data_IF_482367172759
#
_entry.id   IF_482367172759
#
_cell.length_a   1.000
_cell.length_b   1.000
_cell.length_c   1.000
_cell.angle_alpha   90.00
_cell.angle_beta   90.00
_cell.angle_gamma   90.00
#
_symmetry.space_group_name_H-M   'P 1'
#
loop_
_entity.id
_entity.type
_entity.pdbx_description
1 polymer ?
#
# COMPACT_ATOMS: atom_id res chain seq x y z
N UNK A 1 12.02 -15.52 8.89
CA UNK A 1 12.04 -14.60 7.40
C UNK A 1 10.47 -14.89 7.19
N UNK A 2 9.83 -14.07 7.17
CA UNK A 2 8.54 -13.78 5.96
C UNK A 2 8.49 -13.63 4.69
N UNK A 3 7.78 -14.26 4.03
CA UNK A 3 7.59 -14.26 2.51
C UNK A 3 6.13 -13.58 2.18
N UNK A 4 6.11 -12.44 2.10
CA UNK A 4 4.51 -11.44 1.52
C UNK A 4 4.60 -11.40 -0.05
N UNK A 5 3.54 -12.58 -0.64
CA UNK A 5 3.63 -11.85 -2.31
C UNK A 5 2.93 -10.79 -2.26
N UNK A 6 3.04 -9.75 -3.59
CA UNK A 6 2.51 -8.18 -3.89
C UNK A 6 1.44 -8.91 -5.08
N UNK A 7 0.98 -7.74 -4.97
CA UNK A 7 -0.44 -7.40 -6.30
C UNK A 7 -0.35 -6.32 -6.67
N UNK A 8 -0.07 -5.77 -7.63
CA UNK A 8 -0.05 -4.37 -7.80
C UNK A 8 -1.39 -4.60 -8.78
N UNK A 9 -2.39 -3.29 -7.88
CA UNK A 9 -3.31 -3.35 -8.94
C UNK A 9 -3.25 -1.53 -9.87
N UNK A 10 -3.71 -1.56 -10.80
CA UNK A 10 -4.05 -0.66 -11.72
C UNK A 10 -5.22 -0.84 -13.12
N UNK A 11 -6.56 -0.28 -12.85
CA UNK A 11 -7.72 0.05 -13.75
C UNK A 11 -8.21 -1.32 -13.48
N UNK A 12 -7.98 -1.61 -12.39
CA UNK A 12 -8.72 -3.35 -12.05
C UNK A 12 -7.94 -4.31 -12.16
N UNK A 13 -6.78 -4.68 -12.53
CA UNK A 13 -6.03 -5.95 -13.11
C UNK A 13 -4.73 -5.88 -12.35
N UNK A 14 -4.48 -7.07 -12.14
CA UNK A 14 -2.70 -7.07 -11.55
C UNK A 14 -1.82 -6.92 -12.72
N UNK A 15 -1.03 -6.16 -12.51
CA UNK A 15 0.33 -5.21 -13.40
C UNK A 15 1.66 -5.65 -12.51
N UNK A 16 2.14 -5.52 -13.25
CA UNK A 16 3.67 -4.68 -12.59
C UNK A 16 4.27 -3.86 -13.61
N UNK A 17 4.47 -2.60 -13.10
CA UNK A 17 5.53 -1.51 -13.70
C UNK A 17 7.10 -1.71 -13.68
N UNK A 18 7.99 -1.77 -14.81
CA UNK A 18 9.12 -1.66 -15.15
C UNK A 18 9.55 -0.46 -14.34
N UNK A 19 10.31 -0.89 -12.82
CA UNK A 19 10.90 0.39 -12.57
C UNK A 19 10.03 1.56 -11.62
N UNK A 20 8.44 1.36 -11.43
CA UNK A 20 7.67 2.10 -11.32
C UNK A 20 7.29 3.23 -12.35
N UNK A 21 7.78 2.54 -13.84
CA UNK A 21 6.92 3.26 -14.63
C UNK A 21 5.66 2.54 -15.39
N UNK A 22 4.59 4.11 -15.09
CA UNK A 22 3.12 3.50 -15.77
C UNK A 22 2.98 3.77 -17.04
N UNK A 23 3.96 3.82 -18.11
CA UNK A 23 4.09 4.05 -19.31
C UNK A 23 4.70 2.06 -20.00
N UNK A 24 5.31 1.67 -18.61
CA UNK A 24 5.96 0.41 -19.07
C UNK A 24 5.29 -0.75 -18.38
N UNK A 25 4.01 -0.94 -18.20
CA UNK A 25 3.25 -1.93 -17.44
C UNK A 25 3.01 -3.53 -18.59
N UNK A 26 3.21 -3.97 -17.68
CA UNK A 26 2.70 -5.62 -18.00
C UNK A 26 1.44 -6.36 -17.28
N UNK A 27 0.72 -6.81 -17.97
CA UNK A 27 -0.94 -7.32 -17.05
C UNK A 27 -0.82 -9.21 -16.87
N UNK A 28 -0.74 -9.10 -15.65
CA UNK A 28 -0.48 -10.79 -15.57
C UNK A 28 -1.80 -11.17 -15.28
N UNK A 29 -3.09 -10.68 -15.05
CA UNK A 29 -4.27 -11.26 -14.78
C UNK A 29 -5.34 -10.16 -14.60
N UNK A 30 -6.47 -10.24 -15.12
CA UNK A 30 -7.92 -9.49 -15.42
C UNK A 30 -8.70 -9.68 -14.10
N UNK A 31 -7.97 -10.82 -13.13
CA UNK A 31 -9.00 -11.54 -11.92
C UNK A 31 -8.10 -11.22 -10.99
N UNK A 32 -8.01 -10.49 -10.32
CA UNK A 32 -7.10 -10.10 -8.73
C UNK A 32 -7.80 -10.84 -7.78
N UNK A 33 -8.92 -11.10 -7.78
CA UNK A 33 -9.37 -12.25 -6.02
C UNK A 33 -8.71 -13.04 -6.40
N UNK A 34 -9.15 -13.85 -7.72
CA UNK A 34 -8.42 -15.26 -8.19
C UNK A 34 -6.53 -15.42 -7.89
N UNK A 35 -5.79 -14.58 -8.27
CA UNK A 35 -4.67 -14.16 -8.27
C UNK A 35 -4.19 -14.46 -6.77
N UNK A 36 -5.28 -13.19 -5.60
CA UNK A 36 -4.25 -13.40 -4.39
C UNK A 36 -5.46 -14.55 -3.63
N UNK A 37 -6.63 -15.57 -3.97
CA UNK A 37 -6.70 -16.60 -3.15
C UNK A 37 -5.39 -17.64 -4.31
N UNK A 38 -4.98 -17.50 -4.93
CA UNK A 38 -3.83 -18.51 -5.21
C UNK A 38 -2.77 -18.49 -4.27
N UNK A 39 -2.54 -16.84 -4.45
CA UNK A 39 -1.14 -17.14 -3.09
C UNK A 39 -1.75 -17.76 -1.51
N UNK A 40 -2.79 -17.39 -1.37
CA UNK A 40 -3.21 -18.07 -0.17
C UNK A 40 -2.88 -19.69 -0.27
N UNK A 41 -3.40 -20.02 -1.16
CA UNK A 41 -4.02 -21.62 -1.59
C UNK A 41 -2.50 -21.80 -1.39
N UNK A 42 -1.37 -21.60 -2.15
CA UNK A 42 0.20 -21.59 -1.65
C UNK A 42 0.90 -21.60 -0.17
N UNK A 43 0.52 -20.84 0.78
CA UNK A 43 0.29 -21.00 1.66
C UNK A 43 1.10 -19.18 2.32
N UNK A 44 1.05 -18.83 1.41
CA UNK A 44 0.85 -17.28 2.39
C UNK A 44 0.20 -16.96 3.13
N UNK A 45 0.96 -16.21 4.11
CA UNK A 45 -0.03 -15.44 5.45
C UNK A 45 -0.25 -14.12 5.54
N UNK A 46 -0.03 -13.24 4.70
CA UNK A 46 -0.17 -11.82 4.21
C UNK A 46 -0.03 -11.46 3.05
N UNK A 47 -1.24 -10.89 2.48
CA UNK A 47 -1.00 -10.38 1.57
C UNK A 47 -0.39 -8.59 1.15
N UNK A 48 0.41 -8.71 0.66
CA UNK A 48 0.56 -7.30 0.12
C UNK A 48 -0.22 -6.67 -1.15
N UNK A 49 -1.11 -5.41 -1.30
CA UNK A 49 -1.97 -4.53 -1.99
C UNK A 49 -1.18 -3.65 -2.38
N UNK A 50 -0.95 -3.31 -3.71
CA UNK A 50 -0.33 -1.54 -4.04
C UNK A 50 -1.56 -1.19 -5.06
N UNK A 51 -2.56 -0.13 -4.55
CA UNK A 51 -3.34 0.75 -5.46
C UNK A 51 -2.43 1.55 -6.04
N UNK A 52 -1.64 1.39 -7.67
CA UNK A 52 -1.08 2.33 -8.42
C UNK A 52 -1.74 3.43 -8.85
N UNK A 53 -3.09 3.21 -9.35
CA UNK A 53 -3.60 4.13 -9.41
C UNK A 53 -4.16 5.25 -8.88
N UNK A 54 -4.11 4.83 -7.07
CA UNK A 54 -4.24 5.93 -6.19
C UNK A 54 -2.95 6.34 -5.52
N UNK A 55 -1.93 5.48 -5.80
CA UNK A 55 -0.39 5.85 -5.69
C UNK A 55 -0.18 7.03 -6.34
N UNK A 56 -0.51 7.20 -7.80
CA UNK A 56 -0.45 8.48 -8.96
C UNK A 56 -1.63 9.77 -8.15
N UNK A 57 -3.51 9.41 -8.33
CA UNK A 57 -4.21 10.65 -7.81
C UNK A 57 -4.43 10.84 -6.85
N UNK A 58 -3.93 9.66 -5.79
CA UNK A 58 -4.11 10.41 -3.90
C UNK A 58 -5.34 9.98 -3.42
N UNK A 59 -5.97 8.95 -4.17
CA UNK A 59 -7.06 8.52 -3.89
C UNK A 59 -7.37 7.18 -3.91
N UNK A 60 -7.68 6.01 -3.47
CA UNK A 60 -7.78 5.09 -3.84
C UNK A 60 -8.85 4.70 -5.08
N UNK A 61 -8.31 3.90 -5.91
CA UNK A 61 -9.52 3.87 -7.53
C UNK A 61 -10.18 2.41 -7.43
N UNK A 62 -8.89 1.29 -6.63
CA UNK A 62 -9.47 0.15 -6.68
C UNK A 62 -10.26 -0.19 -5.35
N UNK A 63 -10.86 0.09 -5.02
CA UNK A 63 -11.26 -0.01 -3.45
C UNK A 63 -12.85 -1.14 -3.49
N UNK A 64 -13.45 -0.95 -4.54
CA UNK A 64 -14.28 -2.52 -4.47
C UNK A 64 -13.37 -3.78 -4.73
N UNK A 65 -12.30 -3.98 -5.34
CA UNK A 65 -11.40 -4.95 -5.71
C UNK A 65 -10.66 -5.42 -4.50
N UNK A 66 -10.46 -4.04 -3.80
CA UNK A 66 -9.48 -4.42 -2.23
C UNK A 66 -10.48 -5.10 -1.40
N UNK A 67 -11.58 -4.92 -1.10
CA UNK A 67 -13.02 -5.34 -0.83
C UNK A 67 -13.33 -6.57 -0.65
N UNK A 68 -13.49 -6.58 -2.06
CA UNK A 68 -13.73 -8.03 -2.90
C UNK A 68 -12.48 -9.36 -2.12
N UNK A 69 -10.86 -8.88 -2.32
CA UNK A 69 -9.97 -9.70 -1.87
C UNK A 69 -9.74 -9.83 -0.31
N UNK A 70 -10.18 -8.56 0.40
CA UNK A 70 -9.98 -8.41 1.59
C UNK A 70 -11.02 -9.97 2.49
N UNK A 71 -12.57 -9.60 1.74
CA UNK A 71 -13.54 -10.97 2.07
C UNK A 71 -13.50 -11.97 1.72
N UNK A 72 -12.76 -12.56 0.75
CA UNK A 72 -12.71 -13.32 -0.35
C UNK A 72 -11.43 -14.69 0.80
N UNK A 73 -10.19 -13.44 1.37
CA UNK A 73 -9.08 -14.32 1.72
C UNK A 73 -9.22 -14.58 3.78
N UNK A 74 -8.44 -15.47 4.28
CA UNK A 74 -8.59 -15.43 5.45
C UNK A 74 -7.56 -15.61 6.39
N UNK A 75 -6.69 -14.58 5.10
CA UNK A 75 -5.22 -14.50 5.73
C UNK A 75 -5.33 -12.74 5.69
N UNK A 76 -4.49 -11.92 6.79
CA UNK A 76 -4.79 -10.50 6.73
C UNK A 76 -3.89 -9.46 5.32
N UNK A 77 -4.88 -8.74 4.88
CA UNK A 77 -4.28 -8.00 3.46
C UNK A 77 -3.69 -6.82 4.27
N UNK A 78 -2.44 -6.53 3.69
CA UNK A 78 -1.97 -5.29 3.51
C UNK A 78 -1.94 -3.94 2.86
N UNK A 79 -2.43 -2.93 2.52
CA UNK A 79 -3.05 -2.00 1.57
C UNK A 79 -1.99 -1.18 2.00
N UNK A 80 -1.65 -0.51 0.34
CA UNK A 80 -0.85 0.48 0.40
C UNK A 80 -1.52 1.53 -1.46
N UNK A 81 -0.88 2.98 -1.33
CA UNK A 81 -1.97 3.58 -3.05
C UNK A 81 -2.89 4.57 -2.31
N UNK A 82 -2.16 5.87 -2.27
CA UNK A 82 -2.93 7.36 -1.95
C UNK A 82 -3.60 7.30 -1.09
N UNK A 83 -3.38 6.74 0.41
CA UNK A 83 -3.54 7.05 1.86
C UNK A 83 -3.46 8.24 2.24
N UNK A 84 -3.65 9.17 1.72
CA UNK A 84 -2.98 10.83 1.98
C UNK A 84 -4.04 11.35 3.07
N UNK A 85 -5.84 11.25 3.66
CA UNK A 85 -5.88 11.69 4.22
C UNK A 85 -6.83 10.32 5.47
N UNK A 86 -7.05 10.39 6.74
CA UNK A 86 -7.47 9.50 7.80
C UNK A 86 -9.09 9.24 7.00
N UNK A 87 -9.83 9.57 6.36
CA UNK A 87 -11.10 8.69 5.34
C UNK A 87 -10.55 8.12 5.06
N UNK A 88 -9.37 7.99 4.05
CA UNK A 88 -9.11 6.72 3.20
C UNK A 88 -8.69 5.53 4.24
N UNK A 89 -7.87 5.58 5.03
CA UNK A 89 -7.53 4.68 6.07
C UNK A 89 -8.76 3.97 6.35
N UNK A 90 -9.46 4.85 7.45
CA UNK A 90 -11.18 4.28 7.86
C UNK A 90 -11.64 3.51 6.72
N UNK A 91 -12.11 3.69 5.59
CA UNK A 91 -12.54 3.03 4.98
C UNK A 91 -12.04 1.73 4.33
N UNK A 92 -10.70 1.96 4.24
CA UNK A 92 -9.57 0.55 4.13
C UNK A 92 -10.42 -0.36 5.13
N UNK A 93 -9.69 0.13 6.52
CA UNK A 93 -9.75 -0.71 7.71
C UNK A 93 -11.30 -1.39 8.07
N UNK A 94 -11.93 -0.88 7.49
CA UNK A 94 -14.06 -0.69 7.98
C UNK A 94 -13.91 -2.20 6.77
N UNK A 95 -12.96 -1.93 5.31
CA UNK A 95 -13.37 -3.22 4.48
C UNK A 95 -12.47 -3.71 4.81
N UNK A 96 -12.11 -4.39 6.12
CA UNK A 96 -11.09 -6.08 6.24
C UNK A 96 -10.01 -5.63 6.18
N UNK A 97 -8.96 -4.71 5.77
CA UNK A 97 -7.95 -4.48 5.51
C UNK A 97 -7.33 -4.05 6.85
N UNK A 98 -6.21 -5.12 7.36
CA UNK A 98 -6.06 -5.65 8.27
C UNK A 98 -4.58 -4.09 8.60
N UNK A 99 -3.51 -3.64 7.95
CA UNK A 99 -2.91 -3.01 7.81
C UNK A 99 -3.27 -1.86 6.61
N UNK A 100 -2.83 -0.57 7.04
CA UNK A 100 -2.56 0.61 6.06
C UNK A 100 -0.97 0.95 5.78
N UNK A 101 -0.99 1.00 4.74
CA UNK A 101 0.60 1.36 4.28
C UNK A 101 0.73 3.13 3.79
N UNK A 102 1.03 3.85 4.92
CA UNK A 102 1.34 5.03 4.63
C UNK A 102 2.57 5.80 4.09
N UNK A 103 2.89 5.76 3.02
CA UNK A 103 3.92 6.37 2.34
C UNK A 103 4.44 7.77 2.08
N UNK A 104 4.17 8.86 1.39
CA UNK A 104 4.02 10.54 0.85
C UNK A 104 3.07 11.22 2.02
N UNK A 105 1.99 10.48 2.30
CA UNK A 105 1.53 11.29 3.76
C UNK A 105 2.65 11.63 5.07
N UNK A 106 3.27 9.76 5.48
CA UNK A 106 3.99 10.29 6.32
C UNK A 106 5.19 11.33 6.59
N UNK A 107 5.54 11.89 5.18
CA UNK A 107 6.04 13.07 4.99
C UNK A 107 5.16 14.14 5.04
N UNK A 108 4.23 14.43 4.40
CA UNK A 108 3.64 15.61 4.18
C UNK A 108 2.54 15.75 5.66
N UNK A 109 2.57 14.76 5.89
CA UNK A 109 1.25 14.80 7.07
C UNK A 109 1.72 13.45 8.59
N UNK A 110 3.07 14.03 9.31
CA UNK A 110 2.80 13.09 9.69
C UNK A 110 2.06 12.92 10.77
N UNK A 111 1.02 13.93 11.78
CA UNK A 111 -0.42 13.43 12.75
C UNK A 111 -0.80 12.61 12.08
N UNK A 112 -1.26 12.16 10.86
CA UNK A 112 -2.16 11.31 10.37
C UNK A 112 -1.77 9.89 10.84
N UNK A 113 -0.13 9.43 10.12
CA UNK A 113 0.17 8.44 11.11
C UNK A 113 0.14 8.42 12.61
N UNK A 114 0.23 9.11 13.40
CA UNK A 114 -0.05 9.20 14.53
C UNK A 114 -1.35 9.10 15.29
N UNK A 115 -2.26 9.81 14.31
CA UNK A 115 -3.61 9.48 14.61
C UNK A 115 -4.19 8.12 14.49
N UNK A 116 -3.65 7.91 13.47
CA UNK A 116 -3.77 6.12 12.87
C UNK A 116 -3.17 5.09 14.02
N UNK A 117 -2.02 5.34 14.33
CA UNK A 117 -1.32 4.33 15.64
C UNK A 117 -2.39 4.54 16.59
N UNK A 118 -2.95 5.60 16.79
CA UNK A 118 -3.52 5.74 18.30
C UNK A 118 -4.49 5.19 18.33
N UNK A 119 -5.42 5.53 16.87
CA UNK A 119 -6.83 4.86 17.15
C UNK A 119 -6.95 3.53 16.74
N UNK A 120 -5.84 2.80 15.62
CA UNK A 120 -6.15 1.10 15.75
C UNK A 120 -5.27 0.50 15.73
N UNK A 121 -3.76 1.36 16.47
CA UNK A 121 -2.55 0.26 16.81
C UNK A 121 -1.65 0.34 16.09
N UNK A 122 0.00 0.19 16.33
CA UNK A 122 0.40 0.27 15.31
C UNK A 122 0.99 -1.05 14.93
N UNK A 123 0.45 -2.04 14.99
CA UNK A 123 -0.01 -3.34 13.98
C UNK A 123 -0.71 -3.07 12.65
N UNK A 124 -1.58 -1.83 13.08
CA UNK A 124 -2.24 -1.93 11.92
C UNK A 124 -1.93 -0.91 11.08
N UNK A 125 -0.92 0.21 11.55
CA UNK A 125 -0.56 1.54 10.47
C UNK A 125 1.11 0.89 10.19
N UNK A 126 1.06 0.93 8.91
CA UNK A 126 2.59 0.94 8.30
C UNK A 126 3.18 2.06 7.65
N UNK A 127 4.79 2.45 7.91
CA UNK A 127 5.13 3.37 6.94
C UNK A 127 5.67 3.09 5.71
N UNK A 128 5.59 3.18 4.82
CA UNK A 128 6.36 3.05 3.66
C UNK A 128 6.94 3.89 2.97
N UNK A 129 8.25 3.19 3.40
CA UNK A 129 9.62 3.99 2.80
C UNK A 129 10.33 3.46 1.64
N UNK A 130 9.70 4.20 0.74
CA UNK A 130 10.27 4.13 -0.82
C UNK A 130 11.65 5.05 -1.07
N UNK A 131 13.07 5.22 -1.49
CA UNK A 131 13.97 5.73 -1.60
C UNK A 131 15.09 5.32 -2.85
N UNK A 132 15.45 6.69 -3.11
CA UNK A 132 16.13 6.45 -4.79
C UNK A 132 17.90 7.26 -3.91
N UNK A 133 18.22 6.58 -3.97
CA UNK A 133 19.64 7.12 -3.78
C UNK A 133 20.23 7.42 -2.16
N UNK A 134 19.26 7.45 -1.34
CA UNK A 134 19.22 7.27 0.11
C UNK A 134 17.85 8.58 0.68
N UNK A 135 17.45 8.91 -0.45
CA UNK A 135 16.37 10.30 -0.48
C UNK A 135 14.76 9.32 -0.62
N UNK A 136 14.17 9.72 -0.13
CA UNK A 136 12.23 9.24 -0.50
C UNK A 136 11.88 9.72 -1.28
N UNK A 137 11.04 8.92 -1.97
CA UNK A 137 10.63 9.37 -3.46
C UNK A 137 8.97 9.38 -2.59
N UNK A 138 9.00 10.09 -3.72
CA UNK A 138 6.76 10.36 -3.06
C UNK A 138 6.01 10.12 -4.08
N UNK A 139 4.62 10.35 -4.05
CA UNK A 139 3.80 10.18 -5.39
C UNK A 139 3.99 9.62 -6.66
N UNK A 140 4.41 7.87 -5.80
CA UNK A 140 4.58 6.88 -7.16
C UNK A 140 5.81 6.68 -7.52
N UNK A 141 6.79 7.32 -6.99
CA UNK A 141 8.55 7.20 -7.50
C UNK A 141 8.13 8.48 -8.20
N UNK A 142 7.41 9.28 -8.68
CA UNK A 142 7.49 10.19 -9.84
C UNK A 142 8.29 11.63 -8.97
N UNK A 143 7.82 11.65 -8.04
CA UNK A 143 8.74 13.23 -6.93
C UNK A 143 9.97 12.71 -5.92
N UNK A 144 10.86 13.34 -5.97
CA UNK A 144 12.07 12.97 -4.73
C UNK A 144 11.93 13.98 -3.98
N UNK A 145 11.80 13.68 -2.35
CA UNK A 145 12.04 14.43 -1.40
C UNK A 145 13.28 14.82 -1.29
N UNK A 146 13.61 15.63 0.23
CA UNK A 146 14.78 16.46 0.54
C UNK A 146 15.19 15.28 1.98
N UNK A 147 13.92 14.33 2.21
CA UNK A 147 14.20 13.74 3.42
C UNK A 147 15.13 12.45 3.04
N UNK A 148 15.99 12.10 4.28
CA UNK A 148 16.97 10.94 4.50
C UNK A 148 16.22 9.79 4.47
N UNK A 149 16.09 9.00 3.83
CA UNK A 149 14.79 7.79 4.14
C UNK A 149 15.45 7.22 5.91
N UNK A 150 16.42 7.06 6.30
CA UNK A 150 16.92 6.79 7.46
C UNK A 150 16.31 7.62 8.50
N UNK A 151 16.82 8.98 8.36
CA UNK A 151 16.27 10.28 8.79
C UNK A 151 13.83 10.01 9.48
N UNK A 152 13.52 9.64 8.16
CA UNK A 152 12.46 9.33 7.91
C UNK A 152 11.84 7.70 9.01
N UNK A 153 12.88 7.36 8.72
CA UNK A 153 12.55 5.56 9.29
C UNK A 153 12.66 5.87 10.90
N UNK A 154 13.76 6.95 11.65
CA UNK A 154 13.89 7.10 12.88
C UNK A 154 12.92 8.06 13.49
N UNK A 155 12.31 9.05 12.83
CA UNK A 155 11.14 9.72 12.80
C UNK A 155 10.10 8.92 13.57
N UNK A 156 9.43 8.11 12.52
CA UNK A 156 8.58 7.36 12.61
C UNK A 156 8.38 6.26 13.40
N UNK A 157 9.47 5.98 13.95
CA UNK A 157 9.78 4.65 14.81
C UNK A 157 9.93 5.67 16.27
N UNK A 158 9.48 6.98 16.78
CA UNK A 158 9.82 7.43 18.12
C UNK A 158 8.37 7.61 18.68
#
# INVERSE_FOLDING_TARGET
>A
MEIIPSIDLKAGRCVRLFQGDFQKETVFSDDPVAVALGWQEQGAQLLHLVDLDGAADGTPANLPIIEAIAEALRIPVQVGGGIRARVTADRLIAAGVARVLIGTAAIENPSLVEGLCRDYGNESTVVAVDARNGLVAIRGWTEGSQVESIDLAKEMAS
#
